data_IF_079887474121
#
_entry.id   IF_079887474121
#
_cell.length_a   1.000
_cell.length_b   1.000
_cell.length_c   1.000
_cell.angle_alpha   90.00
_cell.angle_beta   90.00
_cell.angle_gamma   90.00
#
_symmetry.space_group_name_H-M   'P 1'
#
loop_
_entity.id
_entity.type
_entity.pdbx_description
1 polymer ?
#
# COMPACT_ATOMS: atom_id res chain seq x y z
N UNK A 1 -31.44 -0.20 5.89
CA UNK A 1 -30.30 0.47 6.32
C UNK A 1 -29.65 1.88 5.78
N UNK A 2 -29.75 2.72 5.83
CA UNK A 2 -29.21 4.40 5.13
C UNK A 2 -27.74 4.10 5.33
N UNK A 3 -27.34 3.94 4.00
CA UNK A 3 -25.94 4.13 3.48
C UNK A 3 -25.20 5.51 3.55
N UNK A 4 -23.83 5.80 4.36
CA UNK A 4 -23.82 6.85 4.65
C UNK A 4 -22.52 6.89 3.73
N UNK A 5 -21.92 8.15 3.05
CA UNK A 5 -21.30 8.46 2.03
C UNK A 5 -19.93 9.82 2.73
N UNK A 6 -18.86 9.44 2.14
CA UNK A 6 -17.73 10.47 2.87
C UNK A 6 -16.70 10.18 1.78
N UNK A 7 -16.36 11.63 1.13
CA UNK A 7 -15.64 12.09 0.23
C UNK A 7 -14.14 12.62 0.32
N UNK A 8 -13.54 11.90 -0.49
CA UNK A 8 -11.84 12.50 -0.55
C UNK A 8 -11.56 12.90 -1.77
N UNK A 9 -11.53 14.50 -1.92
CA UNK A 9 -10.99 14.46 -3.15
C UNK A 9 -9.85 14.34 -3.63
N UNK A 10 -9.29 13.92 -4.93
CA UNK A 10 -8.16 13.46 -4.69
C UNK A 10 -7.37 15.27 -5.49
N UNK A 11 -6.01 15.54 -5.03
CA UNK A 11 -5.17 16.60 -5.31
C UNK A 11 -4.33 16.50 -6.36
N UNK A 12 -4.30 15.17 -6.93
CA UNK A 12 -2.95 15.19 -7.20
C UNK A 12 -1.68 14.53 -6.73
N UNK A 13 -1.99 14.75 -5.12
CA UNK A 13 -1.10 14.42 -4.21
C UNK A 13 -1.06 12.54 -4.45
N UNK A 14 -1.25 12.05 -5.00
CA UNK A 14 -1.41 10.43 -5.27
C UNK A 14 -1.39 9.32 -3.64
N UNK A 15 -0.58 9.96 -3.37
CA UNK A 15 -0.37 8.66 -1.94
C UNK A 15 -1.01 9.52 -0.65
N UNK A 16 -0.91 10.50 -0.84
CA UNK A 16 -1.18 11.67 0.01
C UNK A 16 -2.99 11.60 0.16
N UNK A 17 -3.34 11.61 -0.50
CA UNK A 17 -4.89 11.00 -1.11
C UNK A 17 -5.49 9.74 -0.55
N UNK A 18 -4.79 8.96 -1.03
CA UNK A 18 -4.78 7.38 -0.96
C UNK A 18 -4.90 7.49 0.78
N UNK A 19 -3.84 7.88 1.66
CA UNK A 19 -3.72 7.74 2.79
C UNK A 19 -4.79 8.50 3.36
N UNK A 20 -5.59 9.58 2.75
CA UNK A 20 -6.55 10.11 3.63
C UNK A 20 -7.79 9.49 3.56
N UNK A 21 -7.81 8.77 2.27
CA UNK A 21 -9.05 7.78 2.31
C UNK A 21 -8.79 6.71 3.54
N UNK A 22 -7.88 5.97 3.68
CA UNK A 22 -7.84 5.12 4.79
C UNK A 22 -8.03 5.29 5.88
N UNK A 23 -7.70 6.96 6.20
CA UNK A 23 -7.15 7.41 7.15
C UNK A 23 -9.30 7.63 8.04
N UNK A 24 -9.76 8.26 7.29
CA UNK A 24 -11.14 8.71 7.39
C UNK A 24 -12.03 6.85 7.61
N UNK A 25 -11.33 5.98 6.75
CA UNK A 25 -12.91 4.88 6.86
C UNK A 25 -12.16 4.28 8.29
N UNK A 26 -10.76 4.79 8.56
CA UNK A 26 -9.90 4.45 10.04
C UNK A 26 -10.99 4.53 11.25
N UNK A 27 -11.07 6.32 10.83
CA UNK A 27 -12.01 6.61 12.04
C UNK A 27 -13.31 6.35 11.91
N UNK A 28 -14.15 6.36 10.64
CA UNK A 28 -15.31 5.64 10.84
C UNK A 28 -15.59 4.59 11.73
N UNK A 29 -14.59 3.24 10.96
CA UNK A 29 -14.91 1.96 11.67
C UNK A 29 -14.68 2.54 13.09
N UNK A 30 -13.65 2.88 13.85
CA UNK A 30 -13.61 3.21 14.99
C UNK A 30 -14.79 3.84 15.84
N UNK A 31 -15.50 4.89 14.90
CA UNK A 31 -16.48 5.47 15.48
C UNK A 31 -17.78 5.04 15.11
N UNK A 32 -17.76 3.95 14.89
CA UNK A 32 -19.52 3.07 14.96
C UNK A 32 -18.94 1.76 15.56
N UNK A 33 -20.89 0.69 15.48
CA UNK A 33 -20.97 -0.01 16.38
C UNK A 33 -19.51 -1.53 15.63
N UNK A 34 -19.39 -1.88 16.45
CA UNK A 34 -18.75 -3.43 16.04
C UNK A 34 -19.56 -4.04 14.66
N UNK A 35 -18.59 -4.61 13.56
CA UNK A 35 -19.20 -5.31 12.87
C UNK A 35 -20.11 -4.15 11.50
N UNK A 36 -19.77 -3.01 11.73
CA UNK A 36 -20.09 -2.27 10.67
C UNK A 36 -18.84 -1.67 9.90
N UNK A 37 -18.51 -1.76 9.07
CA UNK A 37 -17.04 -2.03 8.55
C UNK A 37 -17.18 -0.91 7.16
N UNK A 38 -16.48 0.24 7.23
CA UNK A 38 -16.16 0.97 5.76
C UNK A 38 -16.21 0.49 4.31
N UNK A 39 -16.01 0.12 3.61
CA UNK A 39 -15.78 0.43 2.04
C UNK A 39 -14.98 1.83 1.73
N UNK A 40 -13.84 1.32 1.11
CA UNK A 40 -13.15 2.61 0.36
C UNK A 40 -13.61 2.03 -1.01
N UNK A 41 -14.13 2.76 -1.86
CA UNK A 41 -14.25 2.84 -3.32
C UNK A 41 -13.52 4.02 -4.22
N UNK A 42 -12.60 3.63 -5.01
CA UNK A 42 -11.67 4.36 -5.88
C UNK A 42 -12.79 4.69 -6.98
N UNK A 43 -13.38 6.32 -7.32
CA UNK A 43 -14.14 6.33 -8.09
C UNK A 43 -13.53 7.85 -9.32
N UNK A 44 -12.13 7.62 -9.59
CA UNK A 44 -11.42 8.32 -10.85
C UNK A 44 -11.10 9.69 -9.89
N UNK A 45 -12.03 10.30 -10.05
CA UNK A 45 -11.61 12.12 -8.74
C UNK A 45 -11.82 12.01 -7.75
N UNK A 46 -12.39 11.01 -6.80
CA UNK A 46 -12.26 11.22 -5.74
C UNK A 46 -12.54 9.51 -5.04
N UNK A 47 -11.83 9.26 -3.86
CA UNK A 47 -12.04 8.00 -3.30
C UNK A 47 -13.38 8.10 -2.43
N UNK A 48 -14.69 7.18 -2.53
CA UNK A 48 -15.75 6.96 -1.79
C UNK A 48 -15.76 6.36 -0.74
N UNK A 49 -15.83 7.03 0.24
CA UNK A 49 -16.53 5.75 1.27
C UNK A 49 -17.52 5.45 1.85
N UNK A 50 -18.00 4.41 1.65
CA UNK A 50 -19.13 4.01 1.78
C UNK A 50 -19.27 3.16 3.52
N UNK A 51 -20.42 3.65 4.00
CA UNK A 51 -20.61 3.14 5.58
C UNK A 51 -22.30 2.97 5.92
N UNK A 52 -22.43 1.75 6.10
CA UNK A 52 -23.34 1.73 6.54
C UNK A 52 -24.06 1.66 8.30
N UNK A 53 -23.53 2.54 8.94
CA UNK A 53 -23.27 2.36 10.15
C UNK A 53 -24.32 4.53 10.15
N UNK A 54 -25.37 3.73 11.04
CA UNK A 54 -26.39 5.16 11.31
C UNK A 54 -26.27 5.51 12.04
N UNK A 55 -25.17 5.43 13.26
CA UNK A 55 -24.77 5.63 14.64
C UNK A 55 -23.81 5.88 15.08
N UNK A 56 -22.67 6.94 14.13
CA UNK A 56 -21.22 7.11 13.86
C UNK A 56 -20.88 8.38 14.56
N UNK A 57 -20.39 8.08 16.06
CA UNK A 57 -20.25 8.77 17.25
C UNK A 57 -19.11 9.05 17.74
N UNK A 58 -18.36 10.35 17.68
CA UNK A 58 -16.93 10.75 18.27
C UNK A 58 -16.92 10.24 19.60
N UNK A 59 -18.04 10.31 20.73
CA UNK A 59 -17.86 9.31 21.95
C UNK A 59 -17.75 8.19 21.66
N UNK A 60 -18.28 7.31 20.73
CA UNK A 60 -17.80 5.82 20.79
C UNK A 60 -16.38 5.82 19.93
N UNK A 61 -15.33 6.39 19.43
CA UNK A 61 -14.31 6.49 18.69
C UNK A 61 -13.29 6.87 20.27
N UNK A 62 -13.72 7.97 20.97
CA UNK A 62 -12.89 8.18 22.21
C UNK A 62 -13.13 7.19 23.65
N UNK A 63 -13.77 6.48 23.66
CA UNK A 63 -13.93 5.07 24.27
C UNK A 63 -13.01 3.54 23.83
N UNK A 64 -13.13 4.49 22.52
CA UNK A 64 -12.88 2.60 21.94
C UNK A 64 -11.26 2.60 22.23
N UNK A 65 -10.94 1.60 23.24
CA UNK A 65 -9.35 1.02 23.37
C UNK A 65 -8.44 0.59 22.10
N UNK A 66 -9.49 -0.28 20.93
CA UNK A 66 -8.55 -0.33 19.78
C UNK A 66 -8.15 0.96 19.22
N UNK A 67 -8.68 2.02 19.15
CA UNK A 67 -8.74 3.23 18.49
C UNK A 67 -7.28 3.89 19.24
N UNK A 68 -7.37 4.01 20.56
CA UNK A 68 -5.81 4.44 21.85
C UNK A 68 -4.71 3.38 21.25
N UNK A 69 -5.12 2.36 21.11
CA UNK A 69 -3.56 1.24 20.29
C UNK A 69 -3.69 1.37 19.21
N UNK A 70 -3.94 2.20 18.36
CA UNK A 70 -3.67 2.27 16.61
C UNK A 70 -2.32 3.58 16.66
N UNK A 71 -2.26 4.55 17.99
CA UNK A 71 -0.84 5.21 18.18
C UNK A 71 0.09 5.18 19.33
N UNK A 72 0.46 3.79 19.61
CA UNK A 72 1.19 2.94 19.83
C UNK A 72 2.11 2.20 19.45
N UNK A 73 3.54 2.61 19.27
CA UNK A 73 4.22 1.89 18.61
C UNK A 73 4.80 0.67 19.52
N UNK A 74 4.76 -0.79 18.65
CA UNK A 74 5.52 -1.95 19.03
C UNK A 74 6.82 -2.28 18.67
N UNK A 75 7.13 -3.09 19.17
CA UNK A 75 8.96 -3.58 18.63
C UNK A 75 8.52 -4.20 17.60
N UNK A 76 7.48 -4.70 17.10
CA UNK A 76 6.69 -5.70 15.74
C UNK A 76 6.51 -5.17 14.90
N UNK A 77 5.64 -4.04 15.08
CA UNK A 77 5.16 -2.87 14.26
C UNK A 77 5.77 -1.33 14.47
N UNK A 78 6.53 -1.14 13.46
CA UNK A 78 7.27 0.52 13.61
C UNK A 78 6.93 1.27 12.54
N UNK A 79 5.62 0.97 12.54
CA UNK A 79 5.22 1.69 11.24
C UNK A 79 4.88 3.52 11.23
N UNK A 80 4.59 3.85 12.77
CA UNK A 80 4.68 5.50 12.94
C UNK A 80 6.28 5.86 12.80
N UNK A 81 7.28 5.52 13.22
CA UNK A 81 8.68 5.70 13.26
C UNK A 81 8.66 5.97 12.07
N UNK A 82 8.46 4.81 10.45
CA UNK A 82 8.58 4.52 9.61
C UNK A 82 7.90 5.64 8.73
N UNK A 83 7.12 6.57 9.27
CA UNK A 83 6.27 7.68 8.57
C UNK A 83 7.10 8.69 8.40
N UNK A 84 7.79 9.25 9.41
CA UNK A 84 8.26 10.44 10.16
C UNK A 84 9.74 9.77 9.93
N UNK A 85 10.09 9.46 9.08
CA UNK A 85 11.55 8.86 8.67
C UNK A 85 12.37 9.80 8.52
N UNK A 86 11.94 10.95 8.22
CA UNK A 86 12.75 12.07 7.86
C UNK A 86 12.79 13.45 8.92
N UNK A 87 11.67 12.87 10.31
CA UNK A 87 11.63 13.86 11.30
C UNK A 87 11.84 12.96 12.92
N UNK A 88 13.19 12.05 12.61
CA UNK A 88 13.11 11.12 13.88
C UNK A 88 13.08 11.10 15.37
N UNK A 89 13.35 12.54 15.33
CA UNK A 89 13.60 12.93 16.96
C UNK A 89 12.24 13.44 17.39
N UNK A 90 11.62 13.40 16.73
CA UNK A 90 10.14 14.82 17.25
C UNK A 90 8.81 13.03 16.82
N UNK A 91 8.96 12.47 16.07
CA UNK A 91 7.81 11.21 15.90
C UNK A 91 7.01 11.50 16.41
N UNK A 92 7.27 11.10 17.58
CA UNK A 92 6.07 10.71 18.84
C UNK A 92 5.55 11.80 19.29
N UNK A 93 5.97 12.60 18.89
CA UNK A 93 5.36 14.36 19.19
C UNK A 93 4.65 14.33 17.85
N UNK A 94 4.78 13.89 16.87
CA UNK A 94 3.91 14.18 15.78
C UNK A 94 2.56 13.09 15.54
N UNK A 95 2.93 11.80 16.17
CA UNK A 95 2.36 10.60 16.69
C UNK A 95 0.95 11.33 17.65
N UNK A 96 1.36 11.84 18.73
CA UNK A 96 0.13 11.94 19.74
C UNK A 96 0.06 13.71 19.09
N UNK A 97 0.12 14.27 18.14
CA UNK A 97 -0.58 15.38 17.84
C UNK A 97 -1.71 15.34 16.62
N UNK A 98 -1.31 13.58 15.71
CA UNK A 98 -2.18 12.89 15.00
C UNK A 98 -3.17 12.68 15.78
N UNK A 99 -2.77 12.09 16.85
CA UNK A 99 -4.08 11.80 17.75
C UNK A 99 -5.01 12.92 18.32
N UNK A 100 -4.24 13.46 18.77
CA UNK A 100 -4.94 14.61 19.56
C UNK A 100 -6.31 15.36 18.46
N UNK A 101 -5.78 15.56 17.21
CA UNK A 101 -6.33 16.16 16.31
C UNK A 101 -7.63 15.17 15.87
N UNK A 102 -7.17 13.98 15.78
CA UNK A 102 -7.94 12.98 15.34
C UNK A 102 -9.33 12.71 16.02
N UNK A 103 -9.55 13.32 17.73
CA UNK A 103 -9.82 12.63 18.59
C UNK A 103 -10.48 14.05 18.99
N UNK A 104 -9.70 15.30 19.33
CA UNK A 104 -10.68 16.18 19.45
C UNK A 104 -11.84 16.83 18.58
N UNK A 105 -11.17 16.73 17.19
CA UNK A 105 -11.98 17.05 15.74
C UNK A 105 -13.07 16.38 15.56
N UNK A 106 -13.13 14.86 15.97
CA UNK A 106 -13.58 14.03 15.59
C UNK A 106 -15.07 14.15 14.87
N UNK A 107 -15.80 14.50 15.72
CA UNK A 107 -17.34 15.15 15.28
C UNK A 107 -17.11 16.00 13.70
N UNK A 108 -16.44 16.98 13.78
CA UNK A 108 -15.82 17.85 12.45
C UNK A 108 -15.39 17.08 11.59
N UNK A 109 -14.47 16.69 11.55
CA UNK A 109 -13.86 15.55 10.72
C UNK A 109 -15.24 14.78 10.17
N UNK A 110 -15.91 13.92 10.91
CA UNK A 110 -16.56 13.05 10.15
C UNK A 110 -17.48 13.59 9.44
N UNK A 111 -18.52 15.23 9.77
CA UNK A 111 -19.46 15.92 9.20
C UNK A 111 -18.82 16.43 8.04
N UNK A 112 -17.53 16.82 7.96
CA UNK A 112 -16.57 17.88 6.85
C UNK A 112 -16.59 17.25 5.97
N UNK A 113 -16.16 15.71 5.99
CA UNK A 113 -16.08 14.88 5.23
C UNK A 113 -17.48 14.21 4.12
N UNK A 114 -18.54 14.42 4.73
CA UNK A 114 -19.92 14.06 3.86
C UNK A 114 -20.15 15.09 3.10
N UNK A 115 -19.00 16.41 3.15
CA UNK A 115 -19.94 17.87 2.45
C UNK A 115 -18.52 17.58 1.09
N UNK A 116 -19.16 17.35 -0.32
CA UNK A 116 -18.80 17.46 -1.14
C UNK A 116 -17.69 18.40 -1.73
N UNK A 117 -17.85 19.20 -0.95
CA UNK A 117 -16.95 20.93 -1.06
C UNK A 117 -15.59 20.83 -0.26
N UNK A 118 -15.68 19.44 0.77
CA UNK A 118 -14.51 19.57 1.81
C UNK A 118 -12.85 19.36 0.50
N UNK A 119 -12.12 20.49 0.35
CA UNK A 119 -11.05 20.58 -0.39
C UNK A 119 -9.53 20.74 0.80
N UNK A 120 -8.60 20.01 0.27
CA UNK A 120 -7.71 20.36 1.60
C UNK A 120 -7.04 21.56 1.08
N UNK A 121 -6.68 22.60 1.99
CA UNK A 121 -5.87 23.66 1.83
C UNK A 121 -4.41 23.08 1.58
N UNK A 122 -3.78 22.90 0.65
CA UNK A 122 -2.80 23.02 0.04
C UNK A 122 -1.71 24.65 0.06
N UNK A 123 -0.69 24.53 1.03
CA UNK A 123 0.17 25.87 0.83
C UNK A 123 1.52 25.38 1.07
N UNK A 124 2.65 26.67 0.90
CA UNK A 124 4.19 26.37 1.04
C UNK A 124 4.33 26.68 2.69
N UNK A 125 3.39 27.95 3.26
CA UNK A 125 3.38 28.81 4.06
C UNK A 125 2.88 28.42 5.30
N UNK A 126 1.49 28.04 5.45
CA UNK A 126 0.61 27.57 6.76
C UNK A 126 0.24 26.20 6.86
N UNK A 127 0.29 25.67 7.65
CA UNK A 127 -0.23 24.27 7.97
C UNK A 127 0.43 22.84 8.27
N UNK A 128 0.54 21.75 8.34
CA UNK A 128 1.56 20.75 8.48
C UNK A 128 2.45 20.20 7.58
N UNK A 129 3.56 20.32 7.25
CA UNK A 129 4.20 19.93 6.21
C UNK A 129 4.11 18.46 6.33
N UNK A 130 3.98 18.00 5.15
CA UNK A 130 3.69 16.59 4.48
C UNK A 130 5.27 15.78 4.88
N UNK A 131 5.42 14.82 5.17
CA UNK A 131 6.91 14.18 5.08
C UNK A 131 6.87 13.38 3.86
N UNK A 132 8.29 13.08 3.63
CA UNK A 132 8.23 12.20 2.42
C UNK A 132 7.76 10.32 2.45
N UNK A 133 7.62 10.38 3.42
CA UNK A 133 6.35 8.38 3.08
C UNK A 133 5.39 8.91 2.95
N UNK A 134 4.60 10.20 2.92
CA UNK A 134 3.45 10.36 2.75
C UNK A 134 2.73 10.63 1.31
N UNK A 135 4.15 11.40 1.05
CA UNK A 135 4.03 12.11 -0.70
C UNK A 135 5.45 12.37 -1.02
N UNK A 136 6.05 11.38 -1.93
CA UNK A 136 7.55 11.71 -2.69
C UNK A 136 7.07 13.06 -3.37
N UNK A 137 6.07 13.56 -3.52
CA UNK A 137 6.21 14.09 -4.73
C UNK A 137 6.25 15.75 -4.14
N UNK A 138 5.51 15.71 -2.78
CA UNK A 138 5.58 16.79 -1.75
C UNK A 138 7.15 17.29 -0.94
N UNK A 139 8.21 16.53 -1.58
CA UNK A 139 9.71 16.91 -1.50
C UNK A 139 10.04 18.12 -1.77
N UNK A 140 10.81 18.67 -1.38
CA UNK A 140 11.41 20.04 -1.96
C UNK A 140 12.54 19.11 -3.31
N UNK A 141 12.25 20.12 -4.34
CA UNK A 141 12.90 19.04 -5.09
C UNK A 141 12.56 18.28 -6.95
N UNK A 142 11.56 17.74 -6.17
CA UNK A 142 10.88 16.53 -7.02
C UNK A 142 10.34 17.78 -8.55
N UNK A 143 10.82 17.98 -9.38
CA UNK A 143 10.23 18.36 -10.61
C UNK A 143 9.79 17.37 -11.13
N UNK A 144 8.29 17.49 -11.30
CA UNK A 144 7.25 17.06 -11.68
C UNK A 144 6.50 18.05 -12.22
N UNK A 145 5.95 18.44 -13.63
CA UNK A 145 5.06 19.51 -14.32
C UNK A 145 3.56 18.94 -13.96
N UNK A 146 3.12 19.16 -12.90
CA UNK A 146 1.70 19.50 -11.52
C UNK A 146 1.45 21.00 -12.00
N UNK A 147 -0.11 21.20 -12.50
CA UNK A 147 -0.68 22.31 -12.84
C UNK A 147 -1.30 23.35 -11.93
N UNK A 148 -0.08 22.98 -10.61
CA UNK A 148 -0.43 23.61 -9.73
C UNK A 148 1.14 24.70 -9.32
N UNK A 149 0.43 25.91 -8.92
CA UNK A 149 1.80 27.35 -9.18
C UNK A 149 3.28 26.39 -8.00
N UNK A 150 3.78 27.03 -9.43
CA UNK A 150 5.37 27.24 -8.28
C UNK A 150 5.76 27.25 -6.97
N UNK A 151 6.34 26.43 -6.03
CA UNK A 151 6.62 27.34 -5.06
C UNK A 151 7.93 26.53 -4.37
N UNK A 152 8.64 27.45 -3.63
CA UNK A 152 10.47 26.30 -3.46
C UNK A 152 9.77 26.06 -2.26
N UNK A 153 8.76 26.29 -1.32
CA UNK A 153 8.42 25.45 0.18
C UNK A 153 8.31 23.97 0.25
N UNK A 154 8.64 23.64 1.53
CA UNK A 154 7.88 22.16 1.70
C UNK A 154 6.44 22.15 1.19
N UNK A 155 5.81 21.54 0.76
CA UNK A 155 4.19 20.90 0.61
C UNK A 155 3.55 21.14 2.14
N UNK A 156 3.35 22.01 2.56
CA UNK A 156 2.12 22.17 4.06
C UNK A 156 0.83 21.51 3.24
N UNK A 157 -0.01 21.37 4.51
CA UNK A 157 -1.40 21.23 4.48
C UNK A 157 -2.51 21.05 5.99
N UNK A 158 -3.34 21.23 5.64
CA UNK A 158 -4.18 22.05 6.85
C UNK A 158 -4.33 20.22 7.69
N UNK A 159 -4.66 20.84 9.26
CA UNK A 159 -3.99 19.76 10.34
C UNK A 159 -5.08 18.59 10.12
N UNK A 160 -6.39 18.90 9.45
CA UNK A 160 -7.40 17.65 9.58
C UNK A 160 -6.84 16.47 8.68
N UNK A 161 -6.90 17.11 7.43
CA UNK A 161 -5.99 16.08 6.11
C UNK A 161 -5.05 15.66 6.52
N UNK A 162 -3.99 16.56 6.91
CA UNK A 162 -2.76 15.80 7.40
C UNK A 162 -2.49 14.46 8.58
N UNK A 163 -3.42 14.44 9.66
CA UNK A 163 -3.67 14.00 10.36
C UNK A 163 -4.51 12.47 9.79
N UNK A 164 -5.19 12.85 8.86
CA UNK A 164 -6.13 11.20 8.14
C UNK A 164 -5.24 10.94 7.36
N UNK A 165 -3.86 11.62 6.73
CA UNK A 165 -3.20 11.10 6.05
C UNK A 165 -2.27 10.41 6.70
N UNK A 166 -1.96 10.57 7.98
CA UNK A 166 -0.65 10.15 8.93
C UNK A 166 -1.24 9.17 9.06
N UNK A 167 -2.58 8.76 9.72
CA UNK A 167 -2.73 7.46 10.44
C UNK A 167 -3.29 6.30 8.91
N UNK A 168 -3.96 7.03 7.53
CA UNK A 168 -3.98 5.86 7.20
C UNK A 168 -2.92 5.36 5.64
N UNK A 169 -1.62 6.12 6.29
CA UNK A 169 -0.26 5.69 6.05
C UNK A 169 0.48 5.20 6.65
N UNK A 170 0.16 5.04 8.19
CA UNK A 170 0.23 4.02 9.07
C UNK A 170 -0.70 2.85 8.95
N UNK A 171 -1.83 2.59 8.35
CA UNK A 171 -2.58 1.74 8.27
C UNK A 171 -2.33 1.04 7.25
N UNK A 172 -2.64 1.62 5.84
CA UNK A 172 -1.46 1.07 4.56
C UNK A 172 -0.36 1.04 4.08
N UNK A 173 0.13 1.67 4.77
CA UNK A 173 1.33 1.80 3.90
C UNK A 173 2.71 0.05 4.84
N UNK A 174 3.38 0.12 3.06
CA UNK A 174 3.89 -1.06 3.63
C UNK A 174 5.56 -0.55 3.55
N UNK A 175 6.25 -0.93 4.91
CA UNK A 175 7.57 0.01 4.86
C UNK A 175 8.72 -0.81 5.08
N UNK A 176 9.59 -0.97 3.80
CA UNK A 176 10.87 -2.05 4.36
C UNK A 176 12.01 -1.26 4.42
N UNK A 177 12.87 -0.92 5.21
CA UNK A 177 14.58 -0.67 5.48
C UNK A 177 15.25 -1.92 5.09
N UNK A 178 16.12 -1.44 4.03
CA UNK A 178 17.51 -2.45 3.88
C UNK A 178 18.96 -2.00 3.90
N UNK A 179 19.38 -2.66 3.80
CA UNK A 179 21.15 -1.52 3.61
C UNK A 179 21.15 -2.07 1.65
N UNK A 180 21.58 -1.04 1.23
CA UNK A 180 22.07 -0.90 -0.05
C UNK A 180 23.68 -0.75 -0.07
N UNK A 181 24.15 -1.25 -1.26
CA UNK A 181 25.77 -1.27 -1.59
C UNK A 181 26.57 0.12 -1.08
N UNK A 182 27.28 -0.24 -0.64
CA UNK A 182 27.88 1.11 0.36
C UNK A 182 28.10 1.66 1.59
N UNK A 183 27.18 1.06 2.13
CA UNK A 183 26.57 1.52 3.63
C UNK A 183 25.77 2.44 3.74
N UNK A 184 25.06 2.45 2.53
CA UNK A 184 23.71 3.38 2.58
C UNK A 184 22.23 2.48 2.96
N UNK A 185 21.33 3.68 3.58
CA UNK A 185 19.90 2.37 3.59
C UNK A 185 19.24 3.17 2.48
N UNK A 186 18.46 1.86 2.11
CA UNK A 186 17.06 2.06 1.02
C UNK A 186 15.87 2.16 2.05
N UNK A 187 15.17 2.46 1.77
CA UNK A 187 13.56 2.55 2.01
C UNK A 187 12.79 2.79 1.15
N UNK A 188 12.06 1.73 1.42
CA UNK A 188 10.93 1.08 0.26
C UNK A 188 10.06 1.31 0.75
N UNK A 189 8.65 2.17 0.58
CA UNK A 189 7.47 1.74 0.72
C UNK A 189 6.36 1.86 -0.70
N UNK A 190 5.27 0.62 -0.30
CA UNK A 190 4.38 0.36 -0.94
C UNK A 190 2.85 0.64 -0.71
N UNK A 191 2.61 1.34 -1.01
CA UNK A 191 0.42 1.51 -0.83
C UNK A 191 -0.34 0.99 -2.04
N UNK A 192 -1.10 -0.03 -1.38
CA UNK A 192 -2.57 -0.84 -2.14
C UNK A 192 -3.24 0.36 -2.74
N UNK A 193 -3.87 0.26 -3.59
CA UNK A 193 -4.77 1.08 -4.11
C UNK A 193 -5.89 0.42 -4.34
N UNK A 194 -7.00 0.81 -3.73
CA UNK A 194 -8.28 0.18 -3.52
C UNK A 194 -8.69 0.53 -4.96
N UNK A 195 -9.80 -0.09 -5.57
CA UNK A 195 -10.86 -0.03 -6.37
C UNK A 195 -11.69 -0.37 -5.54
N UNK A 196 -12.42 -1.23 -4.23
CA UNK A 196 -13.39 -1.26 -3.95
C UNK A 196 -12.53 -2.21 -2.71
N UNK A 197 -12.58 -2.01 -1.76
CA UNK A 197 -12.33 -2.61 -0.67
C UNK A 197 -12.80 -2.12 0.65
N UNK A 198 -13.36 -2.97 1.69
CA UNK A 198 -13.68 -3.49 2.58
C UNK A 198 -12.57 -3.30 3.88
N UNK A 199 -12.66 -2.23 4.64
CA UNK A 199 -11.24 -2.08 5.63
C UNK A 199 -11.14 -3.36 6.83
N UNK A 200 -12.19 -3.94 6.79
CA UNK A 200 -12.02 -5.51 8.33
C UNK A 200 -11.22 -6.45 7.00
N UNK A 201 -11.49 -6.53 5.47
CA UNK A 201 -10.72 -7.19 4.82
C UNK A 201 -9.33 -6.52 4.34
N UNK A 202 -9.15 -5.36 4.55
CA UNK A 202 -7.86 -4.96 4.32
C UNK A 202 -6.77 -5.40 5.53
N UNK A 203 -7.45 -5.27 6.66
CA UNK A 203 -7.07 -5.71 7.99
C UNK A 203 -6.17 -6.98 8.02
N UNK A 204 -7.13 -7.84 7.28
CA UNK A 204 -6.50 -9.51 7.45
C UNK A 204 -5.91 -9.41 6.70
N UNK A 205 -5.46 -8.95 5.04
CA UNK A 205 -4.90 -8.77 4.46
C UNK A 205 -3.66 -8.45 4.66
N UNK A 206 -3.07 -7.13 5.25
CA UNK A 206 -2.66 -6.75 5.83
C UNK A 206 -1.56 -7.31 6.72
N UNK A 207 -2.18 -7.67 7.81
CA UNK A 207 -1.39 -9.00 8.73
C UNK A 207 -1.20 -10.40 8.16
N UNK A 208 -1.83 -10.39 7.30
CA UNK A 208 -1.42 -12.13 6.29
C UNK A 208 0.20 -11.38 5.39
N UNK A 209 0.11 -10.41 5.17
CA UNK A 209 1.69 -10.12 3.90
C UNK A 209 2.39 -8.94 4.08
N UNK A 210 2.10 -8.16 4.99
CA UNK A 210 3.02 -7.58 5.67
C UNK A 210 4.27 -7.53 6.19
N UNK A 211 4.46 -8.79 6.68
CA UNK A 211 4.88 -9.64 7.46
C UNK A 211 6.09 -10.60 6.73
N UNK A 212 5.91 -10.87 5.43
CA UNK A 212 6.51 -11.46 4.57
C UNK A 212 7.52 -9.86 3.82
N UNK A 213 8.66 -10.39 4.39
CA UNK A 213 9.84 -9.21 3.56
C UNK A 213 10.85 -10.27 3.63
N UNK A 214 11.80 -10.09 2.35
CA UNK A 214 12.99 -10.38 1.17
C UNK A 214 13.71 -9.45 1.04
N UNK A 215 14.88 -9.75 1.06
CA UNK A 215 16.37 -8.90 0.98
C UNK A 215 15.44 -8.37 -0.82
N UNK A 216 15.26 -7.36 -1.05
CA UNK A 216 15.06 -7.23 -2.38
C UNK A 216 16.42 -6.29 -3.18
N UNK A 217 15.96 -6.44 -4.48
CA UNK A 217 16.87 -5.87 -5.83
C UNK A 217 16.75 -4.18 -5.70
N UNK A 218 15.82 -3.93 -5.61
CA UNK A 218 15.43 -2.80 -5.23
C UNK A 218 13.57 -2.44 -5.38
N UNK A 219 13.10 -1.35 -5.52
CA UNK A 219 11.43 -0.94 -4.47
C UNK A 219 10.55 -1.51 -6.20
N UNK A 220 10.71 -1.56 -7.31
CA UNK A 220 10.37 -2.44 -8.39
C UNK A 220 9.91 -4.16 -8.00
N UNK A 221 11.36 -4.58 -7.38
CA UNK A 221 11.43 -5.99 -7.02
C UNK A 221 10.20 -6.05 -5.90
N UNK A 222 10.65 -5.46 -4.63
CA UNK A 222 10.02 -4.86 -3.53
C UNK A 222 7.67 -5.12 -3.88
N UNK A 223 7.81 -4.06 -4.97
CA UNK A 223 6.56 -3.56 -5.57
C UNK A 223 5.86 -5.18 -6.06
N UNK A 224 6.57 -6.14 -7.15
CA UNK A 224 6.32 -7.55 -7.57
C UNK A 224 6.14 -8.39 -6.70
N UNK A 225 6.68 -8.38 -5.95
CA UNK A 225 6.92 -9.82 -4.87
C UNK A 225 5.14 -9.12 -3.94
N UNK A 226 4.80 -8.04 -3.91
CA UNK A 226 4.09 -8.10 -2.87
C UNK A 226 2.66 -7.77 -4.13
N UNK A 227 2.63 -7.22 -5.12
CA UNK A 227 1.57 -7.68 -5.64
C UNK A 227 0.75 -9.23 -6.33
N UNK A 228 2.13 -10.17 -5.92
CA UNK A 228 1.90 -11.49 -5.85
C UNK A 228 1.33 -12.06 -5.11
N UNK A 229 2.04 -11.58 -3.65
CA UNK A 229 1.10 -12.00 -1.97
C UNK A 229 -0.11 -11.76 -2.25
N UNK A 230 -0.02 -10.34 -2.63
CA UNK A 230 -1.27 -10.05 -2.31
C UNK A 230 -2.48 -10.21 -3.27
N UNK A 231 -2.55 -10.43 -4.58
CA UNK A 231 -3.26 -11.28 -5.34
C UNK A 231 -3.51 -12.33 -4.89
N UNK A 232 -2.28 -13.83 -4.52
CA UNK A 232 -2.84 -14.84 -3.74
C UNK A 232 -3.68 -14.86 -2.26
N UNK A 233 -3.29 -13.67 -1.45
CA UNK A 233 -4.35 -13.61 -0.65
C UNK A 233 -5.67 -12.98 -0.79
N UNK A 234 -6.01 -12.71 -1.99
CA UNK A 234 -7.28 -11.74 -2.02
C UNK A 234 -7.48 -13.42 -2.90
N UNK A 235 -7.68 -14.42 -3.75
CA UNK A 235 -7.66 -15.36 -4.35
C UNK A 235 -8.52 -15.97 -3.31
N UNK A 236 -7.46 -16.17 -1.91
CA UNK A 236 -7.90 -16.95 -0.99
C UNK A 236 -9.41 -16.68 -0.26
N UNK A 237 -9.34 -15.26 0.01
CA UNK A 237 -10.42 -14.84 0.75
C UNK A 237 -11.43 -14.93 -0.27
N UNK A 238 -11.50 -14.88 -1.37
CA UNK A 238 -12.44 -14.81 -2.63
C UNK A 238 -13.09 -16.42 -2.80
N UNK A 239 -12.22 -17.81 -2.13
CA UNK A 239 -12.71 -18.51 -2.37
C UNK A 239 -13.46 -19.09 -0.94
N UNK A 240 -12.94 -18.60 0.24
CA UNK A 240 -13.55 -18.52 1.37
C UNK A 240 -14.54 -17.96 2.14
N UNK A 241 -14.60 -16.83 1.20
CA UNK A 241 -16.03 -15.82 1.74
C UNK A 241 -17.19 -15.35 0.60
N UNK A 242 -18.35 -16.14 0.96
CA UNK A 242 -18.88 -16.47 -0.01
C UNK A 242 -19.58 -14.52 -0.50
N UNK A 243 -19.53 -13.54 0.06
CA UNK A 243 -19.57 -12.60 -0.83
C UNK A 243 -18.60 -11.26 -0.81
N UNK A 244 -17.35 -12.02 -1.29
CA UNK A 244 -15.91 -11.11 -1.43
C UNK A 244 -16.16 -10.32 -2.83
N UNK A 245 -16.19 -9.50 -2.57
CA UNK A 245 -16.10 -8.65 -3.76
C UNK A 245 -15.10 -7.06 -3.50
N UNK A 246 -13.84 -7.52 -2.34
CA UNK A 246 -12.69 -6.75 -2.84
C UNK A 246 -11.59 -6.85 -4.15
N UNK A 247 -11.40 -5.46 -4.42
CA UNK A 247 -10.40 -5.56 -5.22
C UNK A 247 -9.27 -4.19 -5.42
N UNK A 248 -8.56 -4.45 -5.65
CA UNK A 248 -6.53 -3.65 -5.53
C UNK A 248 -7.15 -3.43 -6.93
N UNK A 249 -7.14 -1.85 -7.68
CA UNK A 249 -6.69 -1.51 -9.06
C UNK A 249 -4.71 -1.32 -9.36
N UNK A 250 -4.03 -1.18 -8.22
CA UNK A 250 -2.99 -0.91 -8.29
C UNK A 250 -1.77 -0.89 -6.93
N UNK A 251 -0.34 -0.46 -7.03
CA UNK A 251 -0.04 0.05 -6.03
C UNK A 251 0.87 0.79 -6.66
N UNK A 252 0.87 2.13 -5.90
CA UNK A 252 2.17 3.31 -5.61
C UNK A 252 3.15 2.94 -5.04
N UNK A 253 4.23 2.75 -5.24
CA UNK A 253 5.41 2.36 -4.79
C UNK A 253 6.52 3.62 -5.04
N UNK A 254 7.35 3.75 -3.97
CA UNK A 254 8.70 4.65 -3.85
C UNK A 254 9.93 4.38 -3.04
N UNK A 255 10.88 4.70 -3.64
CA UNK A 255 12.31 4.40 -2.65
C UNK A 255 12.58 5.63 -2.23
N UNK A 256 13.11 5.86 -0.91
CA UNK A 256 13.88 6.85 -0.67
C UNK A 256 15.45 6.14 0.11
N UNK A 257 16.70 7.20 -0.38
CA UNK A 257 17.70 6.82 -0.06
C UNK A 257 18.49 7.63 0.80
N UNK A 258 19.35 7.04 1.78
CA UNK A 258 20.20 8.12 2.79
C UNK A 258 21.16 8.57 2.26
N UNK A 259 20.65 10.59 2.37
CA UNK A 259 21.89 11.04 2.10
C UNK A 259 22.44 11.87 2.94
N UNK A 260 23.32 11.46 3.45
CA UNK A 260 24.18 12.15 4.22
C UNK A 260 23.03 11.72 5.84
N UNK A 261 22.65 12.53 6.65
CA UNK A 261 21.59 12.58 7.74
C UNK A 261 20.10 12.34 6.56
N UNK A 262 19.82 12.71 5.68
CA UNK A 262 19.01 12.96 5.41
C UNK A 262 18.19 11.84 4.23
N UNK A 263 16.80 11.56 4.36
CA UNK A 263 15.89 10.79 3.70
C UNK A 263 15.88 12.00 2.33
N UNK A 264 16.22 10.99 1.10
CA UNK A 264 15.83 11.95 -0.23
C UNK A 264 15.31 10.44 -0.67
N UNK A 265 13.91 11.01 -1.83
CA UNK A 265 13.06 10.23 -2.79
C UNK A 265 14.53 9.55 -3.71
N UNK A 266 14.28 8.81 -4.24
CA UNK A 266 15.18 8.71 -5.57
C UNK A 266 14.24 7.70 -6.96
N UNK A 267 13.72 6.62 -6.69
CA UNK A 267 12.85 6.06 -7.40
C UNK A 267 11.19 5.91 -7.10
N UNK A 268 9.82 6.30 -8.10
CA UNK A 268 8.69 5.78 -7.46
C UNK A 268 8.35 5.47 -8.79
N UNK A 269 6.89 4.04 -8.81
CA UNK A 269 6.12 4.40 -10.12
C UNK A 269 4.71 4.13 -9.32
N UNK A 270 3.63 3.57 -10.13
CA UNK A 270 2.68 3.01 -10.07
C UNK A 270 2.22 1.70 -10.68
N UNK A 271 2.21 0.44 -10.23
CA UNK A 271 2.09 -1.12 -10.72
C UNK A 271 0.86 -1.55 -11.03
N UNK A 272 0.01 -1.51 -12.21
CA UNK A 272 -1.42 -2.24 -12.14
C UNK A 272 -1.38 -3.37 -11.61
N UNK A 273 -2.52 -3.84 -10.85
CA UNK A 273 -2.68 -4.69 -10.41
C UNK A 273 -3.72 -5.94 -11.59
N UNK A 274 -4.05 -5.17 -12.43
CA UNK A 274 -5.33 -5.54 -13.34
C UNK A 274 -5.34 -6.99 -13.43
N UNK A 275 -4.23 -7.23 -14.53
CA UNK A 275 -3.85 -9.09 -14.81
C UNK A 275 -3.65 -9.47 -13.88
N UNK A 276 -3.21 -9.31 -12.06
CA UNK A 276 -3.14 -9.94 -11.35
C UNK A 276 -4.16 -10.67 -10.73
N UNK A 277 -5.36 -9.30 -10.43
CA UNK A 277 -6.16 -9.93 -10.20
C UNK A 277 -7.49 -10.49 -10.77
N UNK A 278 -7.28 -10.04 -12.12
CA UNK A 278 -8.03 -11.03 -13.63
C UNK A 278 -7.53 -12.61 -12.98
N UNK A 279 -6.28 -13.24 -13.20
CA UNK A 279 -5.51 -14.03 -12.84
C UNK A 279 -6.45 -15.09 -10.92
N UNK A 280 -6.50 -13.90 -10.06
CA UNK A 280 -6.60 -14.09 -8.60
C UNK A 280 -7.98 -14.49 -8.77
N UNK A 281 -9.40 -13.85 -9.30
CA UNK A 281 -10.02 -14.11 -9.39
C UNK A 281 -11.22 -15.07 -10.36
N UNK A 282 -10.14 -15.89 -11.75
CA UNK A 282 -10.44 -16.52 -12.95
C UNK A 282 -11.36 -18.07 -12.22
N UNK A 283 -11.71 -17.85 -11.03
CA UNK A 283 -12.18 -19.11 -9.78
C UNK A 283 -11.08 -21.13 -10.65
N UNK A 284 -10.71 -20.70 -11.47
CA UNK A 284 -9.31 -21.87 -11.33
C UNK A 284 -8.58 -22.53 -10.37
N UNK A 285 -8.91 -23.70 -9.60
CA UNK A 285 -7.67 -23.76 -8.81
C UNK A 285 -6.63 -23.88 -9.10
N UNK A 286 -6.23 -24.29 -10.09
CA UNK A 286 -4.30 -24.19 -10.25
C UNK A 286 -3.76 -22.65 -9.99
N UNK A 287 -4.53 -21.43 -9.98
CA UNK A 287 -4.06 -20.08 -9.76
C UNK A 287 -3.75 -19.94 -8.36
N UNK A 288 -3.95 -21.20 -7.29
CA UNK A 288 -3.63 -21.20 -6.06
C UNK A 288 -1.92 -21.32 -6.32
N UNK A 289 -1.12 -22.35 -6.92
CA UNK A 289 -0.20 -23.04 -7.14
C UNK A 289 1.13 -22.29 -8.18
N UNK A 290 0.15 -21.44 -8.83
CA UNK A 290 0.68 -20.45 -9.66
C UNK A 290 1.24 -19.18 -8.97
N UNK A 291 0.62 -18.66 -7.86
CA UNK A 291 1.18 -17.35 -6.92
C UNK A 291 1.77 -18.25 -5.94
N UNK A 292 2.06 -19.28 -5.63
CA UNK A 292 2.73 -20.24 -4.59
C UNK A 292 4.04 -20.29 -5.57
N UNK A 293 4.11 -20.61 -6.79
CA UNK A 293 5.21 -20.63 -7.37
C UNK A 293 6.03 -19.27 -7.73
N UNK A 294 5.41 -18.42 -8.07
CA UNK A 294 6.25 -17.08 -8.10
C UNK A 294 6.55 -16.58 -6.83
N UNK A 295 5.96 -16.70 -5.63
CA UNK A 295 6.48 -16.20 -4.42
C UNK A 295 7.90 -16.92 -4.29
N UNK A 296 7.74 -18.55 -4.55
CA UNK A 296 8.59 -19.17 -4.36
C UNK A 296 10.02 -18.60 -5.17
N UNK A 297 9.94 -18.30 -6.01
CA UNK A 297 10.86 -17.50 -7.01
C UNK A 297 11.25 -15.97 -6.62
N UNK A 298 10.63 -15.42 -5.96
CA UNK A 298 10.96 -14.16 -5.29
C UNK A 298 11.88 -14.93 -4.20
N UNK A 299 11.67 -15.77 -3.34
CA UNK A 299 12.05 -16.25 -1.91
C UNK A 299 13.63 -16.27 -2.96
N UNK A 300 13.99 -17.13 -3.76
CA UNK A 300 15.20 -17.68 -4.64
C UNK A 300 15.82 -17.02 -4.59
N UNK A 301 15.30 -16.29 -5.57
CA UNK A 301 16.12 -14.73 -5.91
C UNK A 301 16.62 -13.81 -5.39
N UNK A 302 16.38 -13.86 -4.29
CA UNK A 302 16.75 -13.39 -3.03
C UNK A 302 17.69 -13.26 -2.22
N UNK A 303 18.12 -14.88 -2.23
CA UNK A 303 19.45 -15.28 -1.93
C UNK A 303 20.68 -15.03 -3.28
N UNK A 304 21.71 -15.05 -2.70
CA UNK A 304 23.03 -14.43 -3.14
C UNK A 304 23.49 -15.25 -4.41
N UNK A 305 23.29 -14.54 -5.88
CA UNK A 305 24.09 -15.57 -6.56
C UNK A 305 22.49 -15.66 -7.52
N UNK A 306 21.25 -15.70 -7.16
CA UNK A 306 20.15 -15.81 -7.85
C UNK A 306 19.36 -14.73 -8.05
N UNK A 307 19.85 -13.45 -8.21
CA UNK A 307 19.45 -12.09 -8.70
C UNK A 307 18.88 -12.17 -9.90
N UNK A 308 19.52 -13.03 -10.71
CA UNK A 308 18.89 -13.26 -12.91
C UNK A 308 17.25 -13.41 -11.98
N UNK A 309 16.88 -14.41 -11.52
CA UNK A 309 15.84 -15.01 -10.75
C UNK A 309 14.84 -14.37 -10.39
N UNK A 310 15.13 -13.21 -9.48
CA UNK A 310 14.26 -12.50 -8.95
C UNK A 310 14.13 -11.12 -9.90
N UNK A 311 15.00 -10.95 -11.03
CA UNK A 311 14.86 -10.08 -11.81
C UNK A 311 13.90 -10.17 -12.99
N UNK A 312 14.29 -11.26 -13.62
CA UNK A 312 12.89 -12.30 -14.32
C UNK A 312 12.17 -11.64 -14.06
N UNK A 313 11.13 -12.42 -12.78
CA UNK A 313 9.93 -13.01 -12.41
C UNK A 313 9.91 -11.22 -12.07
N UNK A 314 10.60 -10.55 -11.82
CA UNK A 314 9.44 -9.00 -11.52
C UNK A 314 9.52 -8.25 -12.60
N UNK A 315 10.04 -8.45 -13.83
CA UNK A 315 9.81 -8.25 -14.82
C UNK A 315 8.70 -8.76 -15.80
N UNK A 316 8.43 -9.98 -15.15
CA UNK A 316 7.11 -10.66 -16.06
C UNK A 316 6.00 -10.08 -15.28
N UNK A 317 6.21 -9.48 -14.11
CA UNK A 317 4.94 -9.37 -13.07
C UNK A 317 4.63 -8.04 -13.39
N UNK A 318 5.64 -7.29 -13.59
CA UNK A 318 5.34 -5.78 -13.49
C UNK A 318 4.81 -5.08 -14.67
N UNK A 319 5.38 -6.66 -16.31
CA UNK A 319 4.86 -6.02 -17.75
C UNK A 319 4.86 -7.11 -18.21
N UNK A 320 3.35 -7.70 -18.01
CA UNK A 320 3.05 -9.30 -18.16
C UNK A 320 3.33 -9.33 -20.20
N UNK A 321 4.19 -9.81 -20.49
CA UNK A 321 3.97 -10.20 -22.38
C UNK A 321 4.55 -10.89 -22.47
N UNK A 322 4.58 -11.73 -24.13
CA UNK A 322 5.31 -12.71 -24.56
C UNK A 322 6.84 -13.00 -23.96
N UNK A 323 7.61 -11.85 -24.49
CA UNK A 323 8.99 -11.35 -23.85
C UNK A 323 9.13 -11.78 -22.39
N UNK A 324 8.49 -11.20 -21.75
CA UNK A 324 8.98 -10.83 -20.47
C UNK A 324 7.99 -12.86 -19.76
N UNK A 325 7.79 -12.96 -20.56
CA UNK A 325 7.41 -14.62 -20.10
C UNK A 325 8.72 -15.48 -20.78
N UNK A 326 8.76 -15.22 -22.01
CA UNK A 326 10.03 -16.56 -22.92
C UNK A 326 11.63 -15.83 -21.50
N UNK A 327 11.39 -14.48 -21.46
CA UNK A 327 12.85 -14.47 -20.87
C UNK A 327 12.89 -15.05 -19.26
N UNK A 328 11.48 -14.66 -18.68
CA UNK A 328 11.03 -15.86 -17.14
C UNK A 328 11.19 -17.09 -17.36
N UNK A 329 11.07 -17.61 -18.59
CA UNK A 329 10.85 -19.28 -18.26
C UNK A 329 12.01 -19.92 -18.98
N UNK A 330 13.06 -18.73 -19.48
CA UNK A 330 14.87 -19.39 -20.19
C UNK A 330 15.37 -19.10 -18.68
N UNK A 331 15.41 -17.91 -17.82
CA UNK A 331 15.89 -17.70 -16.74
C UNK A 331 15.43 -19.18 -15.63
N UNK A 332 14.50 -19.53 -15.70
CA UNK A 332 13.59 -20.37 -14.55
C UNK A 332 14.61 -21.58 -15.38
N UNK A 333 14.21 -22.10 -16.16
CA UNK A 333 14.88 -23.36 -16.95
C UNK A 333 16.02 -23.56 -16.98
N UNK A 334 17.43 -22.66 -16.52
CA UNK A 334 18.66 -21.97 -16.13
C UNK A 334 18.59 -22.90 -14.51
N UNK A 335 17.55 -22.82 -14.20
CA UNK A 335 17.55 -23.03 -12.42
C UNK A 335 17.34 -24.46 -12.09
N UNK A 336 15.98 -24.87 -13.21
CA UNK A 336 15.74 -26.48 -12.97
C UNK A 336 16.52 -27.13 -13.57
N UNK A 337 17.72 -27.07 -14.27
CA UNK A 337 18.66 -27.81 -14.87
C UNK A 337 19.64 -28.04 -13.83
N UNK A 338 20.27 -27.24 -13.22
CA UNK A 338 20.95 -27.29 -12.06
C UNK A 338 20.64 -28.32 -10.70
N UNK A 339 21.48 -29.40 -10.40
CA UNK A 339 20.74 -30.32 -9.26
C UNK A 339 20.37 -29.33 -7.94
N UNK A 340 19.26 -29.57 -7.33
CA UNK A 340 18.63 -28.87 -5.71
C UNK A 340 18.67 -28.00 -5.91
N UNK A 341 18.73 -26.90 -7.06
CA UNK A 341 18.49 -25.58 -6.96
C UNK A 341 16.95 -25.22 -7.00
N UNK A 342 15.98 -25.96 -7.91
CA UNK A 342 14.97 -25.93 -7.54
C UNK A 342 13.88 -27.20 -7.29
N UNK A 343 13.01 -27.39 -5.99
CA UNK A 343 12.51 -28.04 -5.57
C UNK A 343 11.26 -28.66 -6.81
N UNK A 344 11.18 -29.70 -6.91
CA UNK A 344 9.89 -30.55 -7.97
C UNK A 344 8.52 -29.99 -7.52
N UNK A 345 8.24 -30.08 -6.47
CA UNK A 345 7.21 -28.99 -6.27
C UNK A 345 7.19 -27.82 -6.89
N UNK A 346 8.19 -26.91 -6.91
CA UNK A 346 7.54 -25.57 -7.39
C UNK A 346 8.46 -25.81 -9.11
N UNK A 347 7.42 -26.62 -9.81
CA UNK A 347 7.44 -26.58 -10.84
C UNK A 347 6.11 -26.05 -11.53
N UNK A 348 5.84 -25.52 -12.99
CA UNK A 348 4.84 -25.70 -13.59
C UNK A 348 4.34 -27.18 -14.06
N UNK A 349 3.41 -27.49 -13.61
CA UNK A 349 2.37 -28.64 -14.23
C UNK A 349 1.71 -27.95 -15.56
N UNK A 350 1.22 -29.02 -16.33
CA UNK A 350 0.34 -28.37 -17.59
C UNK A 350 -1.28 -27.52 -17.37
N UNK A 351 -1.46 -28.06 -15.87
CA UNK A 351 -2.61 -26.80 -15.82
C UNK A 351 -2.08 -25.23 -15.48
N UNK A 352 -1.17 -25.26 -14.44
CA UNK A 352 -0.44 -23.97 -13.80
C UNK A 352 0.26 -23.38 -14.94
N UNK A 353 0.82 -24.13 -15.85
CA UNK A 353 1.46 -23.24 -17.30
C UNK A 353 0.49 -22.53 -18.35
N UNK A 354 -1.01 -23.14 -17.93
CA UNK A 354 -1.94 -22.77 -18.48
C UNK A 354 -2.10 -21.67 -18.63
N UNK A 355 -2.44 -21.45 -17.21
CA UNK A 355 -2.81 -19.91 -16.34
C UNK A 355 -1.83 -19.06 -16.62
N UNK A 356 -0.56 -19.49 -16.30
CA UNK A 356 0.41 -18.37 -16.60
C UNK A 356 0.93 -18.05 -17.96
N UNK A 357 0.18 -18.96 -19.19
CA UNK A 357 0.43 -18.41 -20.72
C UNK A 357 -1.07 -17.75 -20.67
N UNK A 358 -2.17 -17.62 -20.11
CA UNK A 358 -3.32 -17.08 -20.20
C UNK A 358 -3.10 -15.66 -18.69
N UNK A 359 -1.97 -15.18 -18.62
CA UNK A 359 -1.70 -14.40 -17.65
C UNK A 359 -0.77 -13.28 -18.63
N UNK A 360 -0.25 -13.62 -20.05
CA UNK A 360 0.29 -13.21 -20.82
C UNK A 360 -0.21 -12.70 -22.30
N UNK A 361 -1.48 -13.44 -22.47
CA UNK A 361 -2.81 -13.16 -23.23
C UNK A 361 -3.45 -12.41 -23.22
#
# INVERSE_FOLDING_TARGET
MKMMQYLILKTGLEIFDLCRAYGLAMVLDFASPEGQTPVINDSGNYYLIEHEAEDVSAERLLTNTGWHSRFEESPEDRTWSKIFLTDKQNWSKKVKKVKDILSEDAEKIIKDFQNPTNLPEISSDKGETLSGPLDPSAFKGLRGTTRGDYSEGQTKVDSHNWALACLGGAVSGRYKVQKAQGNKWEYFVIFPVPQRVELSNFREIRNSTYAIGLKYLGIQNAAAHFSVVLAGKMRDMAVSKSQFADRFGGLFYFSMVQSGQQFKPSVGGNLSLHPLMELAFSGNPAVARVFEIWNYLFRKGSVQGCEDLAEAITQFIVNPSLETYENHVKIFLKYISKPREVKFVNLYDDETLKEVIAYVA
#
